data_IF_501771018198
#
_entry.id   IF_501771018198
#
_cell.length_a   1.000
_cell.length_b   1.000
_cell.length_c   1.000
_cell.angle_alpha   90.00
_cell.angle_beta   90.00
_cell.angle_gamma   90.00
#
_symmetry.space_group_name_H-M   'P 1'
#
loop_
_entity.id
_entity.type
_entity.pdbx_description
1 polymer ?
#
# COMPACT_ATOMS: atom_id res chain seq x y z
N UNK A 1 -10.71 2.09 -2.22
CA UNK A 1 -10.67 1.65 -3.50
C UNK A 1 -9.33 1.09 -2.86
N UNK A 2 -8.53 0.79 -2.75
CA UNK A 2 -7.07 0.26 -2.58
C UNK A 2 -7.41 -1.13 -1.73
N UNK A 3 -7.89 -1.15 -0.65
CA UNK A 3 -8.46 -2.45 0.30
C UNK A 3 -9.07 -3.12 -0.73
N UNK A 4 -10.51 -2.62 -1.47
CA UNK A 4 -10.69 -3.34 -2.50
C UNK A 4 -10.01 -4.45 -3.48
N UNK A 5 -9.31 -3.98 -4.10
CA UNK A 5 -7.67 -4.53 -4.99
C UNK A 5 -7.38 -5.76 -3.80
N UNK A 6 -6.72 -4.99 -2.82
CA UNK A 6 -5.26 -6.34 -1.82
C UNK A 6 -6.77 -7.56 -1.94
N UNK A 7 -8.17 -7.12 -1.32
CA UNK A 7 -8.50 -8.34 -1.40
C UNK A 7 -8.74 -9.39 -2.60
N UNK A 8 -8.82 -8.60 -3.86
CA UNK A 8 -8.65 -9.64 -4.37
C UNK A 8 -7.38 -10.55 -5.03
N UNK A 9 -6.73 -9.87 -4.94
CA UNK A 9 -5.05 -10.41 -4.56
C UNK A 9 -4.93 -11.87 -3.75
N UNK A 10 -6.04 -11.63 -2.34
CA UNK A 10 -5.96 -12.40 -1.71
C UNK A 10 -6.72 -13.40 -2.05
N UNK A 11 -8.24 -13.14 -2.25
CA UNK A 11 -8.81 -14.18 -3.15
C UNK A 11 -8.08 -15.36 -4.10
N UNK A 12 -7.84 -14.71 -4.81
CA UNK A 12 -6.74 -15.31 -5.38
C UNK A 12 -5.56 -16.13 -5.27
N UNK A 13 -4.86 -15.79 -4.27
CA UNK A 13 -4.19 -16.67 -3.26
C UNK A 13 -4.19 -17.80 -2.66
N UNK A 14 -5.33 -17.52 -2.18
CA UNK A 14 -5.94 -18.82 -1.24
C UNK A 14 -7.08 -19.69 -2.37
N UNK A 15 -7.09 -19.48 -3.75
CA UNK A 15 -7.53 -20.28 -4.32
C UNK A 15 -6.90 -21.01 -5.46
N UNK A 16 -5.85 -21.18 -4.55
CA UNK A 16 -4.82 -22.51 -5.12
C UNK A 16 -3.64 -21.95 -6.17
N UNK A 17 -3.88 -20.74 -6.60
CA UNK A 17 -2.70 -20.35 -7.53
C UNK A 17 -1.53 -19.37 -6.85
N UNK A 18 -0.89 -20.27 -6.75
CA UNK A 18 0.86 -20.10 -5.65
C UNK A 18 1.77 -19.45 -6.58
N UNK A 19 1.59 -19.30 -7.93
CA UNK A 19 2.07 -19.23 -9.40
C UNK A 19 1.69 -17.71 -9.41
N UNK A 20 2.21 -16.53 -9.09
CA UNK A 20 1.86 -15.13 -9.52
C UNK A 20 1.08 -14.67 -11.42
N UNK A 21 1.67 -15.51 -11.45
CA UNK A 21 1.35 -15.04 -13.30
C UNK A 21 -0.44 -15.70 -13.58
N UNK A 22 -0.73 -16.58 -12.92
CA UNK A 22 -2.20 -17.19 -12.87
C UNK A 22 -3.13 -16.12 -12.19
N UNK A 23 -2.73 -15.62 -10.80
CA UNK A 23 -3.33 -14.15 -10.46
C UNK A 23 -3.30 -13.12 -10.95
N UNK A 24 -1.78 -12.69 -12.28
CA UNK A 24 -1.64 -11.46 -12.71
C UNK A 24 -2.82 -11.61 -13.43
N UNK A 25 -3.00 -12.70 -14.43
CA UNK A 25 -4.08 -13.29 -15.69
C UNK A 25 -5.47 -13.05 -15.58
N UNK A 26 -5.91 -13.57 -13.68
CA UNK A 26 -7.23 -13.21 -13.09
C UNK A 26 -7.68 -11.97 -12.66
N UNK A 27 -6.61 -11.41 -12.29
CA UNK A 27 -6.71 -9.97 -12.16
C UNK A 27 -6.67 -8.70 -12.71
N UNK A 28 -6.39 -9.42 -14.46
CA UNK A 28 -5.68 -8.30 -15.41
C UNK A 28 -4.60 -7.41 -15.38
N UNK A 29 -3.93 -7.66 -14.64
CA UNK A 29 -2.34 -7.16 -14.35
C UNK A 29 -1.24 -7.73 -14.46
N UNK A 30 -0.22 -6.83 -14.78
CA UNK A 30 1.18 -7.56 -15.22
C UNK A 30 1.80 -8.66 -14.04
N UNK A 31 2.19 -9.48 -14.01
CA UNK A 31 2.45 -10.18 -13.40
C UNK A 31 3.86 -9.72 -12.33
N UNK A 32 4.99 -8.83 -13.07
CA UNK A 32 5.66 -7.69 -12.51
C UNK A 32 5.05 -6.94 -10.93
N UNK A 33 3.67 -6.68 -11.23
CA UNK A 33 3.05 -6.05 -10.27
C UNK A 33 2.54 -6.65 -9.27
N UNK A 34 1.86 -8.02 -9.50
CA UNK A 34 1.58 -8.97 -8.67
C UNK A 34 3.25 -9.30 -7.51
N UNK A 35 3.82 -9.98 -8.55
CA UNK A 35 5.33 -10.05 -8.00
C UNK A 35 5.68 -9.63 -6.95
N UNK A 36 5.95 -8.18 -7.31
CA UNK A 36 6.41 -7.00 -6.10
C UNK A 36 5.30 -6.84 -5.08
N UNK A 37 3.92 -6.93 -5.31
CA UNK A 37 3.07 -6.86 -4.24
C UNK A 37 3.51 -8.23 -3.19
N UNK A 38 3.46 -9.33 -3.90
CA UNK A 38 3.22 -10.63 -2.58
C UNK A 38 4.46 -10.36 -2.42
N UNK A 39 5.97 -10.07 -2.75
CA UNK A 39 6.90 -9.45 -2.27
C UNK A 39 7.21 -8.71 -1.18
N UNK A 40 6.36 -7.80 -1.27
CA UNK A 40 5.89 -6.39 0.29
C UNK A 40 5.23 -7.05 0.82
N UNK A 41 4.01 -7.53 0.99
CA UNK A 41 2.99 -8.07 1.36
C UNK A 41 3.24 -9.02 2.26
N UNK A 42 3.96 -10.09 1.92
CA UNK A 42 3.61 -11.98 1.82
C UNK A 42 4.14 -12.16 3.21
N UNK A 43 3.93 -12.14 4.07
CA UNK A 43 4.60 -12.74 5.69
C UNK A 43 4.60 -13.77 6.25
N UNK A 44 5.85 -14.61 6.56
CA UNK A 44 5.95 -15.61 6.57
C UNK A 44 5.19 -16.84 5.93
N UNK A 45 5.10 -16.75 4.52
CA UNK A 45 4.52 -16.86 3.28
C UNK A 45 2.85 -17.36 3.00
N UNK A 46 2.30 -16.37 4.29
CA UNK A 46 1.17 -16.28 4.13
C UNK A 46 0.70 -14.58 3.36
N UNK A 47 -0.32 -14.49 2.62
CA UNK A 47 -0.49 -12.87 2.26
C UNK A 47 -2.24 -12.49 2.97
N UNK A 48 -2.09 -11.54 3.51
CA UNK A 48 -3.32 -11.20 4.22
C UNK A 48 -3.76 -10.04 4.14
N UNK A 49 -4.82 -9.56 3.21
CA UNK A 49 -5.03 -8.68 2.41
C UNK A 49 -5.17 -7.31 3.98
N UNK A 50 -5.79 -7.23 5.01
CA UNK A 50 -5.86 -6.61 6.08
C UNK A 50 -3.94 -6.12 6.47
N UNK A 51 -3.50 -6.85 6.58
CA UNK A 51 -1.95 -6.40 6.91
C UNK A 51 -1.35 -6.08 5.92
N UNK A 52 -1.49 -6.09 4.66
CA UNK A 52 -0.84 -5.10 3.53
C UNK A 52 -1.29 -4.07 3.32
N UNK A 53 -3.00 -3.83 3.88
CA UNK A 53 -3.46 -2.35 3.69
C UNK A 53 -2.84 -1.35 5.24
N UNK A 54 -2.69 -2.42 6.16
CA UNK A 54 -1.84 -1.50 7.47
C UNK A 54 -0.38 -0.98 7.12
N UNK A 55 0.04 -2.29 6.52
CA UNK A 55 1.66 -1.75 5.95
C UNK A 55 1.43 -0.70 4.69
N UNK A 56 0.65 -0.72 4.03
CA UNK A 56 0.60 0.49 3.17
C UNK A 56 0.52 1.58 3.69
N UNK A 57 -0.07 1.90 4.84
CA UNK A 57 -0.92 3.30 5.66
C UNK A 57 0.31 3.35 6.74
N UNK A 58 1.65 2.69 7.44
CA UNK A 58 2.82 2.84 8.00
C UNK A 58 3.43 3.13 6.72
N UNK A 59 3.81 2.87 5.78
CA UNK A 59 4.89 3.30 4.75
C UNK A 59 4.34 4.61 3.92
N UNK A 60 2.99 4.89 3.89
CA UNK A 60 2.67 6.31 3.59
C UNK A 60 3.18 7.25 4.51
N UNK A 61 3.11 7.17 5.99
CA UNK A 61 3.59 7.99 6.69
C UNK A 61 4.88 8.18 6.47
N UNK A 62 6.01 7.37 6.49
CA UNK A 62 7.15 7.64 6.45
C UNK A 62 7.42 8.88 4.79
N UNK A 63 6.58 8.37 3.64
CA UNK A 63 6.80 8.96 2.61
C UNK A 63 6.15 10.20 2.24
N UNK A 64 5.54 10.77 3.21
CA UNK A 64 4.79 11.78 3.11
C UNK A 64 6.06 12.77 3.44
N UNK A 65 5.67 13.73 2.62
CA UNK A 65 6.57 15.66 2.94
C UNK A 65 6.21 15.74 3.96
N UNK A 66 7.06 16.16 5.33
CA UNK A 66 6.66 16.81 6.51
C UNK A 66 6.26 17.98 6.04
N UNK A 67 4.85 18.43 6.85
CA UNK A 67 4.52 19.76 6.31
C UNK A 67 5.36 20.73 6.66
N UNK A 68 5.48 21.61 5.78
CA UNK A 68 6.20 23.31 5.81
C UNK A 68 6.23 24.16 6.73
N UNK A 69 4.96 24.16 7.42
CA UNK A 69 4.53 24.91 8.01
C UNK A 69 4.51 24.17 9.45
N UNK A 70 5.06 22.93 9.89
CA UNK A 70 4.93 22.72 11.41
C UNK A 70 5.04 23.44 12.03
N UNK A 71 6.09 24.53 12.12
CA UNK A 71 6.94 25.40 13.10
C UNK A 71 5.53 26.47 13.41
N UNK A 72 4.61 26.33 14.50
CA UNK A 72 3.74 27.17 15.12
C UNK A 72 3.98 28.55 14.47
N UNK A 73 4.98 29.17 15.47
CA UNK A 73 5.72 30.50 15.56
C UNK A 73 6.08 31.15 13.95
N UNK A 74 6.08 30.20 12.98
CA UNK A 74 6.61 30.48 11.31
C UNK A 74 5.16 30.95 10.94
N UNK A 75 4.23 30.34 11.62
CA UNK A 75 2.77 30.22 11.06
C UNK A 75 2.05 31.66 11.65
N UNK A 76 2.49 31.71 12.38
CA UNK A 76 1.94 33.20 13.28
C UNK A 76 2.25 34.43 12.61
N UNK A 77 4.22 34.42 12.37
CA UNK A 77 4.86 35.59 11.65
C UNK A 77 4.07 35.63 10.36
N UNK A 78 3.69 34.55 9.95
CA UNK A 78 3.26 34.73 8.39
C UNK A 78 1.40 35.25 8.28
N UNK A 79 1.00 35.18 9.23
CA UNK A 79 -0.64 35.00 9.37
C UNK A 79 -0.61 37.13 10.11
N UNK A 80 0.89 37.37 10.97
CA UNK A 80 0.40 39.08 11.10
C UNK A 80 0.70 39.59 10.17
N UNK A 81 1.29 39.28 8.95
CA UNK A 81 1.41 40.17 7.88
C UNK A 81 0.82 40.66 6.78
N UNK A 82 -0.14 39.41 6.65
CA UNK A 82 -1.19 39.61 5.64
C UNK A 82 -2.02 40.62 6.32
#
# INVERSE_FOLDING_TARGET
MLQQQNEKVYCAFVLGDTEGRKIAGALNRSPSTISRELQRNLVKGAYSAHEAGKLYRLRRKRCRPAFKLDNKGLRQILQSRL
#
